data_IF_151572068483
#
_entry.id   IF_151572068483
#
_cell.length_a   1.000
_cell.length_b   1.000
_cell.length_c   1.000
_cell.angle_alpha   90.00
_cell.angle_beta   90.00
_cell.angle_gamma   90.00
#
_symmetry.space_group_name_H-M   'P 1'
#
loop_
_entity.id
_entity.type
_entity.pdbx_description
1 polymer ?
#
# COMPACT_ATOMS: atom_id res chain seq x y z
N UNK A 1 21.32 -39.27 -20.34
CA UNK A 1 21.52 -40.04 -18.53
C UNK A 1 20.45 -38.47 -18.45
N UNK A 2 19.55 -38.98 -17.97
CA UNK A 2 17.55 -37.97 -17.63
C UNK A 2 18.64 -37.67 -16.06
N UNK A 3 18.90 -36.48 -15.94
CA UNK A 3 19.02 -35.96 -14.75
C UNK A 3 17.53 -36.03 -14.30
N UNK A 4 17.51 -36.64 -13.30
CA UNK A 4 15.92 -36.48 -12.61
C UNK A 4 15.78 -35.27 -11.44
N UNK A 5 15.16 -34.22 -12.17
CA UNK A 5 14.88 -33.11 -11.70
C UNK A 5 14.31 -33.73 -10.07
N UNK A 6 14.95 -33.56 -9.00
CA UNK A 6 14.64 -33.31 -7.63
C UNK A 6 13.94 -32.36 -7.54
N UNK A 7 12.71 -33.31 -7.39
CA UNK A 7 11.44 -32.82 -6.69
C UNK A 7 11.55 -32.16 -5.01
N UNK A 8 11.55 -30.82 -5.62
CA UNK A 8 11.28 -30.13 -3.82
C UNK A 8 10.65 -31.06 -3.17
N UNK A 9 11.44 -31.35 -2.08
CA UNK A 9 10.96 -32.35 -0.76
C UNK A 9 9.34 -30.83 -0.38
N UNK A 10 8.44 -31.30 -0.28
CA UNK A 10 7.52 -30.33 0.64
C UNK A 10 7.58 -29.83 1.70
N UNK A 11 8.01 -28.69 1.52
CA UNK A 11 8.20 -27.91 2.68
C UNK A 11 6.81 -27.91 3.21
N UNK A 12 7.36 -28.44 4.87
CA UNK A 12 6.13 -28.52 5.83
C UNK A 12 4.83 -27.08 5.60
N UNK A 13 3.96 -27.72 5.11
CA UNK A 13 3.44 -26.02 5.21
C UNK A 13 3.39 -25.21 6.50
N UNK A 14 3.97 -23.72 6.36
CA UNK A 14 4.09 -23.15 7.26
C UNK A 14 2.75 -22.93 8.51
N UNK A 15 2.33 -22.91 9.45
CA UNK A 15 1.57 -22.87 10.33
C UNK A 15 0.35 -21.49 9.90
N UNK A 16 -1.02 -22.29 9.77
CA UNK A 16 -1.55 -21.25 9.73
C UNK A 16 -1.84 -19.94 10.78
N UNK A 17 -1.75 -18.75 9.78
CA UNK A 17 -1.04 -17.80 10.26
C UNK A 17 -2.32 -16.92 11.48
N UNK A 18 -1.88 -16.39 12.51
CA UNK A 18 -2.17 -16.38 13.80
C UNK A 18 -3.50 -15.64 13.36
N UNK A 19 -3.42 -14.80 12.32
CA UNK A 19 -4.61 -13.89 11.96
C UNK A 19 -4.74 -14.04 10.50
N UNK A 20 -6.22 -14.86 10.61
CA UNK A 20 -6.54 -15.37 9.17
C UNK A 20 -7.11 -14.55 7.94
N UNK A 21 -6.58 -14.94 6.52
CA UNK A 21 -6.99 -14.26 5.52
C UNK A 21 -8.70 -13.88 5.39
N UNK A 22 -9.14 -12.82 5.07
CA UNK A 22 -10.53 -12.35 4.71
C UNK A 22 -10.50 -12.01 4.02
N UNK A 23 -11.57 -12.35 3.03
CA UNK A 23 -11.85 -12.05 1.55
C UNK A 23 -11.22 -11.71 0.48
N UNK A 24 -11.24 -10.75 -0.51
CA UNK A 24 -10.00 -10.24 -1.50
C UNK A 24 -9.81 -11.13 -2.53
N UNK A 25 -10.34 -12.16 -2.82
CA UNK A 25 -11.29 -13.04 -3.90
C UNK A 25 -10.83 -12.88 -4.93
N UNK A 26 -11.43 -11.37 -5.79
CA UNK A 26 -10.79 -10.83 -6.76
C UNK A 26 -9.87 -10.77 -6.67
N UNK A 27 -8.75 -9.99 -5.78
CA UNK A 27 -7.68 -9.56 -6.24
C UNK A 27 -6.52 -11.37 -6.14
N UNK A 28 -6.71 -11.98 -5.17
CA UNK A 28 -6.33 -13.39 -5.52
C UNK A 28 -6.54 -14.04 -6.71
N UNK A 29 -7.45 -14.09 -7.53
CA UNK A 29 -7.45 -14.41 -8.87
C UNK A 29 -7.15 -13.79 -10.15
N UNK A 30 -7.23 -12.53 -9.39
CA UNK A 30 -6.26 -11.81 -10.43
C UNK A 30 -4.68 -11.73 -10.41
N UNK A 31 -3.94 -11.75 -9.57
CA UNK A 31 -2.53 -12.36 -9.28
C UNK A 31 -2.16 -13.71 -9.81
N UNK A 32 -3.44 -14.89 -9.72
CA UNK A 32 -3.44 -15.87 -10.27
C UNK A 32 -3.12 -15.89 -11.46
N UNK A 33 -4.13 -15.19 -12.18
CA UNK A 33 -3.99 -15.18 -13.62
C UNK A 33 -3.00 -13.95 -14.51
N UNK A 34 -2.88 -13.64 -13.36
CA UNK A 34 -1.30 -12.65 -14.14
C UNK A 34 -0.18 -13.51 -14.02
N UNK A 35 -0.09 -14.26 -13.07
CA UNK A 35 1.44 -15.29 -12.67
C UNK A 35 1.59 -16.76 -13.57
N UNK A 36 0.25 -16.77 -14.16
CA UNK A 36 0.09 -17.65 -15.09
C UNK A 36 0.21 -17.61 -16.66
N UNK A 37 0.07 -16.35 -16.59
CA UNK A 37 0.25 -15.45 -17.81
C UNK A 37 1.63 -15.31 -18.66
N UNK A 38 1.37 -14.46 -19.77
CA UNK A 38 2.59 -13.56 -19.92
C UNK A 38 3.46 -12.96 -19.26
N UNK A 39 4.76 -13.14 -18.59
CA UNK A 39 5.52 -11.84 -17.93
C UNK A 39 5.94 -11.09 -18.92
N UNK A 40 5.46 -9.77 -18.49
CA UNK A 40 5.31 -8.42 -19.89
C UNK A 40 6.10 -6.99 -19.33
N UNK A 41 5.66 -6.78 -17.19
CA UNK A 41 5.84 -5.48 -17.00
C UNK A 41 6.18 -5.75 -15.40
N UNK A 42 6.99 -4.76 -15.37
CA UNK A 42 6.91 -4.49 -13.17
C UNK A 42 5.97 -4.28 -12.82
N UNK A 43 5.32 -4.51 -11.85
CA UNK A 43 3.80 -4.57 -11.66
C UNK A 43 4.26 -3.52 -9.93
N UNK A 44 3.59 -2.12 -10.16
CA UNK A 44 3.29 -1.70 -8.78
C UNK A 44 2.56 -1.57 -8.12
N UNK A 45 2.56 -2.28 -6.98
CA UNK A 45 0.92 -2.62 -6.59
C UNK A 45 1.19 -1.56 -5.29
N UNK A 46 0.17 -0.63 -5.24
CA UNK A 46 0.23 0.57 -3.69
C UNK A 46 -1.07 0.27 -3.12
N UNK A 47 -1.37 1.31 -2.54
CA UNK A 47 -2.29 1.14 -1.43
C UNK A 47 -2.55 1.66 -0.42
N UNK A 48 -3.94 1.80 0.25
CA UNK A 48 -3.56 2.61 2.07
C UNK A 48 -2.66 1.76 2.76
N UNK A 49 -2.42 2.43 3.47
CA UNK A 49 -1.36 1.87 5.02
C UNK A 49 -2.54 0.99 5.67
N UNK A 50 -1.92 -0.41 5.60
CA UNK A 50 -2.44 -1.33 6.86
C UNK A 50 -3.58 -2.03 5.56
N UNK A 51 -4.02 -1.68 4.48
CA UNK A 51 -5.26 -2.51 3.63
C UNK A 51 -5.36 -3.94 3.48
N UNK A 52 -3.72 -4.22 3.83
CA UNK A 52 -3.97 -6.07 3.16
C UNK A 52 -3.10 -6.24 2.70
N UNK A 53 -2.39 -5.44 1.90
CA UNK A 53 -1.05 -5.96 0.45
C UNK A 53 0.05 -6.68 1.01
N UNK A 54 0.52 -6.66 1.80
CA UNK A 54 1.80 -8.13 3.01
C UNK A 54 0.97 -9.10 2.71
N UNK A 55 -0.71 -9.36 3.73
CA UNK A 55 -1.79 -10.47 3.92
C UNK A 55 -1.73 -10.87 2.77
N UNK A 56 -2.17 -10.09 1.82
CA UNK A 56 -2.41 -10.92 -0.22
C UNK A 56 -1.13 -11.30 -0.55
N UNK A 57 -0.10 -11.09 -0.21
CA UNK A 57 0.82 -11.36 -0.88
C UNK A 57 1.22 -12.97 -0.35
N UNK A 58 1.57 -12.77 0.93
CA UNK A 58 1.82 -13.96 1.79
C UNK A 58 0.36 -15.42 2.13
N UNK A 59 -0.59 -15.02 1.45
CA UNK A 59 -1.74 -15.48 1.30
C UNK A 59 -1.37 -16.20 -0.13
N UNK A 60 -1.23 -15.86 -1.59
CA UNK A 60 -0.84 -15.71 -2.70
C UNK A 60 0.16 -17.18 -2.40
N UNK A 61 1.53 -16.49 -2.04
CA UNK A 61 2.68 -17.13 -1.69
C UNK A 61 1.99 -18.50 -0.83
N UNK A 62 0.96 -18.38 0.77
CA UNK A 62 1.07 -19.66 1.17
C UNK A 62 0.10 -20.89 -0.03
N UNK A 63 -0.85 -20.35 -0.68
CA UNK A 63 -1.96 -21.37 -1.29
C UNK A 63 -0.85 -21.68 -2.58
N UNK A 64 -0.03 -21.17 -3.32
CA UNK A 64 0.76 -22.13 -4.13
C UNK A 64 1.65 -22.80 -3.76
N UNK A 65 2.40 -22.83 -2.23
CA UNK A 65 3.24 -23.62 -1.32
C UNK A 65 2.25 -25.13 -1.12
N UNK A 66 1.03 -24.93 -0.88
CA UNK A 66 0.55 -26.05 -0.29
C UNK A 66 -0.14 -26.55 -1.46
N UNK A 67 -0.76 -25.84 -2.43
CA UNK A 67 -0.80 -26.92 -4.00
C UNK A 67 0.53 -27.47 -4.26
N UNK A 68 1.77 -27.35 -4.32
CA UNK A 68 3.16 -27.54 -4.88
C UNK A 68 2.95 -27.21 -6.49
N UNK A 69 1.59 -26.58 -6.71
CA UNK A 69 1.52 -26.11 -8.99
C UNK A 69 2.13 -24.73 -8.98
N UNK A 70 2.54 -23.40 -8.02
CA UNK A 70 2.86 -22.61 -7.96
C UNK A 70 4.09 -22.01 -8.85
N UNK A 71 4.12 -20.91 -8.84
CA UNK A 71 5.79 -20.04 -9.19
C UNK A 71 6.50 -20.02 -7.88
N UNK A 72 7.74 -20.45 -7.91
CA UNK A 72 8.54 -19.58 -7.02
C UNK A 72 8.87 -18.19 -6.55
N UNK A 73 8.08 -17.66 -5.29
CA UNK A 73 8.23 -16.92 -4.93
C UNK A 73 9.38 -16.13 -3.80
N UNK A 74 9.56 -15.02 -4.46
CA UNK A 74 11.02 -14.79 -3.56
C UNK A 74 10.71 -13.05 -3.55
N UNK A 75 10.38 -13.35 -1.81
CA UNK A 75 9.99 -11.97 -1.35
C UNK A 75 11.01 -11.49 -0.42
N UNK A 76 11.16 -10.08 -0.89
CA UNK A 76 11.82 -9.52 0.44
C UNK A 76 11.25 -8.48 0.65
N UNK A 77 11.16 -8.01 2.42
CA UNK A 77 10.35 -7.09 3.47
C UNK A 77 11.53 -6.27 3.70
N UNK A 78 11.13 -5.07 3.05
CA UNK A 78 12.03 -3.92 3.80
C UNK A 78 12.24 -3.31 4.76
N UNK A 79 11.12 -3.67 5.37
CA UNK A 79 11.00 -3.56 6.99
C UNK A 79 12.18 -3.78 7.88
N UNK A 80 11.90 -5.13 7.05
CA UNK A 80 13.24 -6.16 8.10
C UNK A 80 14.35 -6.69 7.35
N UNK A 81 14.46 -6.35 5.99
CA UNK A 81 15.60 -6.43 5.15
C UNK A 81 15.65 -5.21 4.24
N UNK A 82 16.28 -4.06 4.71
CA UNK A 82 16.73 -3.27 4.66
C UNK A 82 17.32 -3.01 2.76
N UNK A 83 16.95 -2.08 1.65
CA UNK A 83 16.95 -1.90 0.08
C UNK A 83 17.60 -0.78 -0.21
N UNK A 84 18.08 -0.31 0.79
CA UNK A 84 18.74 1.42 0.94
C UNK A 84 19.95 1.54 0.22
N UNK A 85 20.44 0.44 -0.34
CA UNK A 85 22.17 0.48 -1.00
C UNK A 85 22.22 -0.87 -1.58
N UNK A 86 23.06 -0.84 -2.77
CA UNK A 86 23.56 -1.58 -3.65
C UNK A 86 24.02 -2.97 -2.57
N UNK A 87 24.82 -3.13 -1.76
CA UNK A 87 25.13 -4.28 -0.76
C UNK A 87 24.05 -4.53 0.24
N UNK A 88 23.01 -3.92 0.63
CA UNK A 88 21.34 -4.31 0.83
C UNK A 88 20.95 -5.11 0.17
N UNK A 89 20.33 -4.90 -0.91
CA UNK A 89 19.75 -5.28 -2.11
C UNK A 89 20.47 -6.86 -2.28
N UNK A 90 21.89 -6.51 -2.57
CA UNK A 90 22.69 -7.63 -2.61
C UNK A 90 22.84 -8.95 -1.82
N UNK A 91 22.72 -8.14 -0.19
CA UNK A 91 22.01 -9.39 0.62
C UNK A 91 20.74 -9.99 0.49
N UNK A 92 19.96 -9.05 0.42
CA UNK A 92 18.85 -9.42 0.57
C UNK A 92 18.24 -10.48 -0.79
N UNK A 93 19.47 -10.53 -1.83
CA UNK A 93 19.27 -11.29 -3.24
C UNK A 93 19.84 -12.73 -2.82
N UNK A 94 21.22 -12.77 -2.28
CA UNK A 94 21.80 -13.86 -1.90
C UNK A 94 20.89 -14.57 -0.46
N UNK A 95 20.76 -13.81 0.30
CA UNK A 95 19.45 -14.66 1.19
C UNK A 95 18.36 -15.66 1.03
N UNK A 96 17.49 -14.83 -0.46
CA UNK A 96 16.68 -15.34 -1.60
C UNK A 96 17.42 -16.54 -1.91
N UNK A 97 18.30 -16.07 -2.53
CA UNK A 97 19.42 -17.39 -3.23
C UNK A 97 19.53 -18.74 -2.72
N UNK A 98 20.44 -18.35 -1.08
CA UNK A 98 20.44 -19.45 -0.40
C UNK A 98 19.41 -20.70 0.14
N UNK A 99 17.83 -19.80 0.21
CA UNK A 99 16.28 -20.07 0.87
C UNK A 99 16.26 -21.08 -0.33
N UNK A 100 16.79 -20.89 -1.54
CA UNK A 100 16.43 -22.04 -2.89
C UNK A 100 17.40 -23.02 -3.18
N UNK A 101 18.35 -23.19 -2.85
CA UNK A 101 19.29 -23.86 -2.78
C UNK A 101 19.99 -24.45 -1.40
N UNK A 102 19.62 -26.07 -1.35
CA UNK A 102 20.18 -26.21 0.31
C UNK A 102 21.91 -26.86 -0.26
N UNK A 103 22.32 -25.63 -0.32
CA UNK A 103 24.03 -25.87 -0.65
C UNK A 103 24.75 -24.61 0.25
N UNK A 104 25.45 -25.30 0.79
CA UNK A 104 25.99 -24.35 1.74
C UNK A 104 27.82 -23.79 1.01
N UNK A 105 27.73 -23.08 0.24
CA UNK A 105 28.46 -22.33 -0.46
C UNK A 105 28.56 -20.97 -0.07
N UNK A 106 29.95 -20.36 -0.25
CA UNK A 106 30.44 -19.30 0.19
C UNK A 106 29.82 -18.03 -0.73
N UNK A 107 28.38 -17.18 -0.90
CA UNK A 107 28.17 -16.33 -1.86
C UNK A 107 28.81 -15.28 -0.68
N UNK A 108 29.38 -14.42 -0.83
CA UNK A 108 30.10 -13.16 -1.05
C UNK A 108 29.20 -12.28 -1.76
N UNK A 109 28.06 -11.19 -1.60
CA UNK A 109 27.09 -10.33 -1.78
C UNK A 109 28.07 -9.25 -2.32
N UNK A 110 27.93 -9.41 -4.38
CA UNK A 110 28.07 -8.30 -4.72
C UNK A 110 26.88 -7.67 -5.59
N UNK A 111 26.83 -7.15 -6.30
CA UNK A 111 25.69 -6.41 -7.09
C UNK A 111 26.22 -7.37 -8.83
N UNK A 112 27.71 -7.56 -8.49
CA UNK A 112 27.74 -8.31 -10.05
C UNK A 112 27.19 -9.43 -10.36
N UNK A 113 27.23 -10.19 -9.27
CA UNK A 113 26.01 -11.74 -9.27
C UNK A 113 24.75 -11.73 -9.09
N UNK A 114 24.01 -10.42 -9.28
CA UNK A 114 23.13 -10.40 -9.63
C UNK A 114 22.87 -11.89 -10.58
N UNK A 115 23.56 -11.37 -11.80
CA UNK A 115 22.86 -12.20 -12.86
C UNK A 115 23.78 -13.91 -12.60
N UNK A 116 24.15 -13.89 -11.78
CA UNK A 116 24.20 -15.55 -11.18
C UNK A 116 23.04 -15.84 -10.55
N UNK A 117 22.92 -15.23 -9.74
CA UNK A 117 21.53 -15.72 -9.25
C UNK A 117 20.08 -15.96 -10.13
N UNK A 118 20.42 -14.69 -11.63
CA UNK A 118 19.43 -15.73 -12.47
C UNK A 118 19.89 -16.56 -13.52
N UNK A 119 21.11 -16.90 -13.34
CA UNK A 119 21.41 -18.63 -14.07
C UNK A 119 21.11 -19.29 -13.50
N UNK A 120 21.56 -19.32 -12.05
CA UNK A 120 20.98 -20.11 -10.97
C UNK A 120 19.35 -20.32 -10.93
N UNK A 121 18.40 -19.79 -11.37
CA UNK A 121 17.12 -19.73 -11.74
C UNK A 121 16.63 -19.83 -13.12
N UNK A 122 17.74 -20.15 -13.79
CA UNK A 122 17.19 -20.99 -15.30
C UNK A 122 17.75 -22.36 -15.92
N UNK A 123 16.77 -23.23 -16.18
CA UNK A 123 14.84 -22.98 -16.55
C UNK A 123 14.69 -23.51 -15.67
N UNK A 124 13.97 -22.68 -14.45
CA UNK A 124 13.01 -23.15 -13.93
C UNK A 124 11.48 -23.48 -14.36
N UNK A 125 11.05 -25.00 -14.38
CA UNK A 125 9.71 -25.18 -14.95
C UNK A 125 8.60 -23.91 -14.78
N UNK A 126 8.78 -23.40 -13.80
CA UNK A 126 7.57 -22.03 -13.68
C UNK A 126 8.67 -20.69 -13.45
N UNK A 127 7.94 -19.92 -14.15
CA UNK A 127 8.63 -18.57 -13.92
C UNK A 127 8.09 -18.14 -12.50
N UNK A 128 9.73 -17.38 -12.01
CA UNK A 128 9.62 -17.11 -10.27
C UNK A 128 8.76 -15.72 -10.20
N UNK A 129 8.48 -15.22 -9.28
CA UNK A 129 7.37 -14.32 -8.43
C UNK A 129 8.51 -13.74 -7.96
N UNK A 130 9.50 -11.97 -8.17
CA UNK A 130 10.11 -11.73 -6.88
C UNK A 130 9.03 -10.44 -6.39
N UNK A 131 9.09 -10.25 -5.18
CA UNK A 131 8.31 -8.94 -4.37
C UNK A 131 9.48 -8.38 -3.50
N UNK A 132 9.12 -6.83 -4.19
CA UNK A 132 9.90 -6.14 -2.79
C UNK A 132 8.43 -5.23 -2.34
N UNK A 133 8.27 -5.75 -1.11
CA UNK A 133 7.45 -5.35 0.02
C UNK A 133 7.92 -3.95 0.95
N UNK A 134 7.30 -3.16 0.79
CA UNK A 134 7.71 -1.92 1.16
C UNK A 134 8.95 -1.18 0.14
N UNK A 135 8.84 -1.15 -0.62
CA UNK A 135 9.42 -0.84 -2.10
C UNK A 135 9.72 0.94 -2.04
N UNK A 136 8.89 1.42 -1.13
CA UNK A 136 9.41 3.00 -1.26
C UNK A 136 11.00 2.99 -0.48
N UNK A 137 11.57 1.58 0.37
CA UNK A 137 12.72 1.90 0.60
C UNK A 137 13.61 2.31 -0.07
N UNK A 138 13.64 1.96 -1.78
CA UNK A 138 14.22 2.19 -2.67
C UNK A 138 14.58 3.91 -3.29
N UNK A 139 13.59 4.39 -2.46
CA UNK A 139 13.67 5.97 -2.74
C UNK A 139 14.64 6.48 -1.86
N UNK A 140 15.15 6.18 -0.73
CA UNK A 140 16.14 6.31 0.19
C UNK A 140 17.52 6.31 0.26
N UNK A 141 17.86 5.48 -1.45
CA UNK A 141 18.86 5.67 -2.02
C UNK A 141 19.28 6.99 -2.44
N UNK A 142 20.25 8.06 -1.37
CA UNK A 142 20.77 9.36 -1.44
C UNK A 142 20.97 9.67 -2.49
N UNK A 143 20.64 10.98 -2.57
CA UNK A 143 21.53 12.01 -3.69
C UNK A 143 21.88 13.37 -2.55
N UNK A 144 22.80 13.92 -3.42
CA UNK A 144 23.94 13.34 -4.34
C UNK A 144 24.59 12.11 -4.21
N UNK A 145 24.61 11.01 -4.35
CA UNK A 145 25.59 10.10 -4.16
C UNK A 145 25.94 9.51 -4.73
N UNK A 146 27.26 8.91 -5.12
CA UNK A 146 28.09 8.12 -6.37
C UNK A 146 27.07 6.68 -6.72
N UNK A 147 26.02 6.34 -5.86
CA UNK A 147 25.25 4.91 -5.95
C UNK A 147 23.87 5.27 -7.08
N UNK A 148 23.96 6.38 -7.54
CA UNK A 148 22.97 6.69 -8.56
C UNK A 148 23.09 5.47 -9.73
N UNK A 149 24.17 5.41 -10.46
CA UNK A 149 24.24 4.43 -11.35
C UNK A 149 23.62 2.48 -10.85
N UNK A 150 24.20 2.86 -9.76
CA UNK A 150 23.36 1.33 -9.28
C UNK A 150 22.34 1.01 -8.88
N UNK A 151 21.46 2.43 -8.31
CA UNK A 151 20.05 2.44 -8.47
C UNK A 151 19.61 1.43 -9.70
N UNK A 152 20.09 2.83 -10.91
CA UNK A 152 19.83 2.57 -12.19
C UNK A 152 19.46 1.09 -12.65
N UNK A 153 21.30 0.86 -12.34
CA UNK A 153 21.54 -0.74 -12.64
C UNK A 153 20.58 -1.50 -12.43
N UNK A 154 20.01 -1.14 -10.97
CA UNK A 154 18.93 -2.19 -10.38
C UNK A 154 17.90 -2.03 -10.96
N UNK A 155 17.39 -0.89 -11.32
CA UNK A 155 15.86 -0.49 -11.96
C UNK A 155 16.21 -1.00 -13.51
N UNK A 156 17.33 -1.05 -14.09
CA UNK A 156 17.50 -1.84 -15.54
C UNK A 156 17.20 -3.36 -15.13
N UNK A 157 17.87 -3.87 -14.49
CA UNK A 157 17.55 -5.50 -14.31
C UNK A 157 15.87 -5.86 -14.18
N UNK A 158 15.77 -5.22 -13.35
CA UNK A 158 14.22 -5.82 -12.78
C UNK A 158 13.30 -5.48 -14.05
N UNK A 159 13.77 -4.84 -15.09
CA UNK A 159 13.12 -4.43 -16.21
C UNK A 159 13.22 -5.30 -17.26
N UNK A 160 14.51 -5.33 -17.25
CA UNK A 160 15.00 -6.44 -17.88
C UNK A 160 14.77 -8.31 -17.34
N UNK A 161 14.39 -8.42 -16.21
CA UNK A 161 13.79 -10.00 -16.49
C UNK A 161 12.37 -9.95 -16.77
N UNK A 162 11.46 -8.43 -16.06
CA UNK A 162 10.72 -8.56 -16.08
C UNK A 162 9.58 -8.48 -18.23
N UNK A 163 10.06 -7.61 -18.33
CA UNK A 163 9.79 -6.63 -19.98
C UNK A 163 10.68 -7.73 -21.03
N UNK A 164 11.68 -7.67 -20.72
CA UNK A 164 12.74 -7.85 -22.21
C UNK A 164 13.37 -9.30 -22.04
N UNK A 165 13.55 -10.19 -20.81
CA UNK A 165 13.66 -11.65 -20.95
C UNK A 165 12.63 -12.50 -20.66
N UNK A 166 11.73 -12.03 -19.59
CA UNK A 166 10.73 -12.34 -19.71
C UNK A 166 10.28 -13.92 -18.94
N UNK A 167 11.29 -13.48 -17.98
CA UNK A 167 12.07 -14.70 -17.39
C UNK A 167 11.38 -14.76 -15.52
N UNK A 168 10.66 -13.52 -15.28
CA UNK A 168 9.99 -13.43 -13.72
C UNK A 168 8.78 -12.16 -13.92
N UNK A 169 7.98 -12.63 -12.62
CA UNK A 169 7.27 -11.52 -12.53
C UNK A 169 7.80 -10.41 -11.45
N UNK A 170 7.89 -9.56 -11.95
CA UNK A 170 8.67 -8.15 -10.42
C UNK A 170 6.96 -7.47 -10.16
N UNK A 171 7.31 -7.86 -8.52
CA UNK A 171 6.41 -6.71 -7.92
C UNK A 171 6.94 -5.37 -6.72
N UNK A 172 6.87 -4.41 -7.14
CA UNK A 172 7.13 -3.44 -5.68
C UNK A 172 5.84 -3.25 -4.82
N UNK A 173 5.77 -3.42 -3.68
CA UNK A 173 4.22 -3.28 -3.26
C UNK A 173 4.53 -2.26 -2.38
N UNK A 174 4.31 -1.07 -1.58
CA UNK A 174 4.04 -0.02 -0.94
C UNK A 174 2.65 0.65 -0.82
N UNK A 175 2.93 1.47 0.32
CA UNK A 175 1.71 2.31 0.68
C UNK A 175 2.38 3.63 0.45
N UNK A 176 3.27 3.91 -0.28
CA UNK A 176 3.42 5.08 -0.83
C UNK A 176 3.38 5.60 -1.87
N UNK A 177 2.06 6.37 -2.48
CA UNK A 177 2.06 6.51 -3.41
C UNK A 177 2.49 7.42 -4.56
N UNK A 178 3.55 7.75 -4.30
CA UNK A 178 4.90 8.82 -4.99
C UNK A 178 5.63 8.15 -5.32
N UNK A 179 5.95 6.55 -5.17
CA UNK A 179 6.88 5.34 -5.77
C UNK A 179 6.91 5.62 -7.06
N UNK A 180 5.50 5.44 -7.94
CA UNK A 180 5.10 5.32 -8.99
C UNK A 180 5.90 6.86 -10.24
N UNK A 181 5.45 7.99 -9.45
CA UNK A 181 6.20 9.34 -10.00
C UNK A 181 7.82 8.95 -9.36
N UNK A 182 8.22 8.94 -8.73
CA UNK A 182 9.43 8.68 -8.59
C UNK A 182 10.01 7.64 -9.36
N UNK A 183 9.75 6.79 -9.81
CA UNK A 183 9.83 5.79 -10.66
C UNK A 183 10.22 6.13 -11.80
N UNK A 184 9.28 7.29 -12.88
CA UNK A 184 9.45 7.75 -13.52
C UNK A 184 10.69 8.88 -13.88
N UNK A 185 10.86 9.68 -12.59
CA UNK A 185 11.47 10.32 -12.27
C UNK A 185 13.16 9.67 -12.18
N UNK A 186 12.96 8.68 -12.27
CA UNK A 186 14.60 8.13 -12.03
C UNK A 186 14.99 6.90 -13.36
N UNK A 187 14.08 7.66 -14.35
CA UNK A 187 14.56 6.87 -15.81
C UNK A 187 13.47 5.49 -16.44
N UNK A 188 12.48 5.33 -15.25
CA UNK A 188 11.94 4.16 -15.72
C UNK A 188 10.24 4.45 -16.29
N UNK A 189 10.28 5.02 -17.74
CA UNK A 189 8.74 5.10 -18.38
C UNK A 189 7.57 4.34 -18.13
N UNK A 190 6.50 4.69 -18.36
CA UNK A 190 5.49 4.10 -17.99
C UNK A 190 4.75 2.94 -18.96
N UNK A 191 5.52 2.64 -19.81
CA UNK A 191 5.51 1.49 -20.48
C UNK A 191 6.66 0.36 -19.94
N UNK A 192 7.37 0.83 -19.39
CA UNK A 192 7.83 -0.92 -17.90
C UNK A 192 6.99 -0.99 -16.62
N UNK A 193 6.40 -0.38 -16.15
CA UNK A 193 5.40 -0.45 -15.60
C UNK A 193 3.71 -0.01 -15.01
N UNK A 194 3.56 -0.91 -14.40
CA UNK A 194 1.78 -0.99 -14.34
C UNK A 194 1.64 -0.57 -13.30
N UNK A 195 0.45 0.34 -12.45
CA UNK A 195 0.44 0.68 -11.28
C UNK A 195 -0.96 0.02 -11.30
N UNK A 196 -0.91 -1.70 -10.11
CA UNK A 196 -2.48 -1.74 -9.51
C UNK A 196 -2.53 -1.06 -7.85
N UNK A 197 -3.71 -0.47 -7.83
CA UNK A 197 -4.54 -0.34 -6.61
C UNK A 197 -4.98 -1.35 -6.14
N UNK A 198 -4.53 -1.46 -4.67
CA UNK A 198 -5.73 -2.42 -3.38
C UNK A 198 -6.34 -1.84 -2.51
N UNK A 199 -7.45 -1.38 -3.18
CA UNK A 199 -8.48 -0.56 -2.45
C UNK A 199 -8.61 -0.94 -0.58
N UNK A 200 -9.31 -0.60 -0.25
CA UNK A 200 -10.25 -0.94 0.98
C UNK A 200 -10.95 -1.91 0.86
N UNK A 201 -11.53 -2.40 1.95
CA UNK A 201 -12.97 -3.42 1.49
C UNK A 201 -14.16 -2.54 1.49
N UNK A 202 -14.81 -2.89 0.89
CA UNK A 202 -16.02 -2.11 0.65
C UNK A 202 -17.34 -2.16 1.77
N UNK A 203 -18.08 -1.49 1.83
CA UNK A 203 -19.06 -1.49 3.41
C UNK A 203 -19.18 -3.27 3.61
N UNK A 204 -20.09 -3.06 2.85
CA UNK A 204 -20.76 -5.06 3.43
C UNK A 204 -19.70 -5.33 3.18
N UNK A 205 -18.45 -5.43 2.63
CA UNK A 205 -17.22 -6.32 2.89
C UNK A 205 -16.65 -6.24 4.41
N UNK A 206 -16.63 -4.82 4.82
CA UNK A 206 -16.32 -4.59 6.20
C UNK A 206 -17.19 -4.56 7.21
N UNK A 207 -18.40 -4.79 7.14
CA UNK A 207 -19.30 -5.05 8.06
C UNK A 207 -19.14 -6.71 8.16
N UNK A 208 -19.41 -7.24 7.19
CA UNK A 208 -18.99 -9.00 7.30
C UNK A 208 -17.67 -8.87 7.68
N UNK A 209 -16.88 -8.38 7.55
CA UNK A 209 -15.62 -8.32 8.31
C UNK A 209 -15.82 -8.62 9.94
N UNK A 210 -16.30 -7.56 10.40
CA UNK A 210 -16.45 -7.24 11.34
C UNK A 210 -17.26 -8.05 12.32
N UNK A 211 -18.62 -8.35 11.54
CA UNK A 211 -19.73 -9.09 12.19
C UNK A 211 -19.89 -10.58 11.60
N UNK A 212 -18.98 -11.05 10.41
CA UNK A 212 -19.30 -12.30 10.23
C UNK A 212 -19.42 -13.58 11.04
N UNK A 213 -20.05 -14.64 11.33
CA UNK A 213 -20.25 -15.69 12.34
C UNK A 213 -19.16 -16.91 11.72
N UNK A 214 -18.69 -16.73 10.21
CA UNK A 214 -17.58 -17.74 9.95
C UNK A 214 -16.37 -17.09 9.96
N UNK A 215 -16.60 -15.94 10.17
CA UNK A 215 -14.88 -15.08 10.27
C UNK A 215 -14.01 -15.49 11.94
N UNK A 216 -13.89 -16.69 11.41
CA UNK A 216 -12.46 -17.39 12.68
C UNK A 216 -11.35 -16.50 13.07
N UNK A 217 -11.50 -15.28 12.84
CA UNK A 217 -10.35 -14.66 12.23
C UNK A 217 -10.08 -13.07 12.14
N UNK A 218 -11.32 -12.28 12.03
CA UNK A 218 -11.22 -10.86 12.18
C UNK A 218 -10.64 -10.68 13.62
N UNK A 219 -11.39 -11.26 14.43
CA UNK A 219 -10.67 -10.41 15.89
C UNK A 219 -10.53 -11.83 16.78
N UNK A 220 -11.13 -13.13 16.12
CA UNK A 220 -10.87 -14.12 17.32
C UNK A 220 -9.65 -14.36 17.59
N UNK A 221 -8.76 -13.88 16.85
CA UNK A 221 -7.66 -13.92 17.38
C UNK A 221 -6.91 -12.82 17.99
N UNK A 222 -7.92 -11.91 17.97
CA UNK A 222 -7.43 -9.82 19.18
C UNK A 222 -8.10 -10.01 20.12
N UNK A 223 -9.23 -10.84 20.37
CA UNK A 223 -10.45 -10.83 21.42
C UNK A 223 -9.92 -12.38 22.29
N UNK A 224 -9.14 -12.37 23.40
CA UNK A 224 -9.37 -13.20 24.62
C UNK A 224 -10.39 -13.26 24.71
N UNK A 225 -10.84 -14.37 25.66
CA UNK A 225 -12.19 -14.77 26.41
C UNK A 225 -12.06 -14.15 27.35
N UNK A 226 -11.98 -12.87 27.74
CA UNK A 226 -12.64 -11.65 28.79
C UNK A 226 -13.23 -10.55 27.79
N UNK A 227 -12.90 -10.63 26.53
CA UNK A 227 -14.24 -9.66 26.05
C UNK A 227 -15.53 -10.49 25.80
N UNK A 228 -16.87 -9.87 26.43
CA UNK A 228 -18.19 -10.42 26.54
C UNK A 228 -18.83 -10.08 24.75
N UNK A 229 -17.94 -11.10 24.16
CA UNK A 229 -17.87 -11.06 22.65
C UNK A 229 -19.54 -10.48 22.02
N UNK A 230 -20.33 -11.09 22.76
CA UNK A 230 -22.32 -11.02 22.41
C UNK A 230 -22.50 -9.78 22.74
N UNK A 231 -21.91 -9.34 23.48
CA UNK A 231 -22.88 -8.22 24.25
C UNK A 231 -21.97 -6.50 23.39
N UNK A 232 -20.81 -6.69 23.68
CA UNK A 232 -19.73 -5.92 23.18
C UNK A 232 -20.04 -5.37 21.71
N UNK A 233 -20.03 -7.04 20.65
CA UNK A 233 -20.43 -6.84 19.76
C UNK A 233 -21.56 -6.35 18.66
N UNK A 234 -23.11 -6.40 19.80
CA UNK A 234 -24.25 -5.93 19.69
C UNK A 234 -23.89 -4.17 19.73
N UNK A 235 -23.79 -4.17 20.38
CA UNK A 235 -23.04 -2.38 20.54
C UNK A 235 -22.35 -1.75 19.33
N UNK A 236 -21.48 -2.60 19.61
CA UNK A 236 -20.77 -2.05 18.22
C UNK A 236 -21.22 -1.95 17.17
N UNK A 237 -22.38 -2.98 16.90
CA UNK A 237 -23.18 -3.26 15.34
C UNK A 237 -24.24 -1.82 15.63
N UNK A 238 -24.57 -1.39 16.36
CA UNK A 238 -25.55 0.11 16.60
C UNK A 238 -24.46 1.19 16.71
N UNK A 239 -23.50 1.04 16.05
CA UNK A 239 -22.70 2.39 16.03
C UNK A 239 -22.26 1.79 14.79
N UNK A 240 -22.31 0.87 13.93
CA UNK A 240 -22.14 0.96 12.68
C UNK A 240 -21.69 1.72 12.09
N UNK A 241 -22.50 2.67 11.05
CA UNK A 241 -22.79 3.44 10.79
C UNK A 241 -21.19 4.70 11.24
N UNK A 242 -20.86 5.14 12.55
CA UNK A 242 -19.60 5.55 12.95
C UNK A 242 -18.66 5.39 12.58
N UNK A 243 -18.56 4.22 13.17
CA UNK A 243 -17.15 3.28 12.82
C UNK A 243 -16.47 3.44 11.58
N UNK A 244 -17.74 2.99 10.31
CA UNK A 244 -17.59 3.22 9.35
C UNK A 244 -17.07 4.27 8.81
N UNK A 245 -18.10 5.16 9.02
CA UNK A 245 -17.60 6.58 8.65
C UNK A 245 -16.05 6.60 9.22
N UNK A 246 -15.20 6.84 10.19
CA UNK A 246 -14.28 6.80 10.74
C UNK A 246 -13.31 5.72 10.28
N UNK A 247 -13.20 4.42 10.14
CA UNK A 247 -12.47 3.62 10.13
C UNK A 247 -12.40 3.21 7.71
N UNK A 248 -13.85 3.35 7.64
CA UNK A 248 -13.70 2.69 6.51
C UNK A 248 -13.91 1.41 6.22
N UNK A 249 -13.46 0.86 5.03
CA UNK A 249 -13.54 -0.72 4.47
C UNK A 249 -12.34 -1.14 5.19
N UNK A 250 -10.83 0.24 5.83
CA UNK A 250 -9.48 -0.24 6.06
C UNK A 250 -9.48 -1.13 7.02
N UNK A 251 -9.12 -2.60 6.81
CA UNK A 251 -8.65 -3.98 7.58
C UNK A 251 -7.69 -3.45 9.27
N UNK A 252 -6.55 -2.63 8.54
CA UNK A 252 -5.85 -1.82 9.71
C UNK A 252 -6.69 -1.03 10.86
N UNK A 253 -7.30 -0.11 10.45
CA UNK A 253 -7.99 0.63 11.28
C UNK A 253 -9.30 -0.14 11.83
N UNK A 254 -9.95 -0.96 11.12
CA UNK A 254 -10.84 -1.88 11.78
C UNK A 254 -10.20 -2.41 12.80
N UNK A 255 -9.32 -3.49 12.51
CA UNK A 255 -8.77 -3.71 13.61
C UNK A 255 -8.14 -3.25 14.70
N UNK A 256 -8.16 -2.01 14.79
CA UNK A 256 -7.30 -0.94 15.88
C UNK A 256 -8.64 -0.70 16.58
N UNK A 257 -9.89 0.04 15.60
CA UNK A 257 -10.56 0.33 16.59
C UNK A 257 -11.20 -1.11 17.38
N UNK A 258 -11.02 -2.19 17.25
CA UNK A 258 -12.31 -3.33 17.97
C UNK A 258 -10.82 -3.75 18.95
N UNK A 259 -9.33 -3.61 18.87
CA UNK A 259 -8.79 -3.68 19.85
C UNK A 259 -8.45 -2.26 20.90
N UNK A 260 -9.11 -1.46 20.69
CA UNK A 260 -8.68 -0.46 21.61
C UNK A 260 -10.60 -0.26 22.50
N UNK A 261 -11.16 -0.95 21.56
CA UNK A 261 -12.63 -0.84 22.47
C UNK A 261 -12.52 -1.76 23.32
N UNK A 262 -12.01 -3.41 23.14
CA UNK A 262 -11.46 -4.19 24.18
C UNK A 262 -10.86 -3.55 25.09
N UNK A 263 -9.32 -2.83 25.22
CA UNK A 263 -8.96 -2.58 26.34
C UNK A 263 -9.68 -1.13 26.87
N UNK A 264 -10.73 -0.45 25.96
CA UNK A 264 -11.65 0.27 27.17
C UNK A 264 -12.80 -0.17 27.73
N UNK A 265 -13.07 -1.62 27.34
CA UNK A 265 -14.13 -2.27 28.10
C UNK A 265 -15.72 -2.20 27.58
N UNK A 266 -15.29 -2.38 25.84
CA UNK A 266 -16.60 -1.73 25.37
C UNK A 266 -16.93 -0.28 24.92
N UNK A 267 -15.53 0.79 25.22
CA UNK A 267 -16.16 1.80 25.12
C UNK A 267 -15.68 2.38 23.60
N UNK A 268 -16.53 2.12 22.32
CA UNK A 268 -16.84 2.64 21.41
C UNK A 268 -16.34 3.87 21.00
N UNK A 269 -17.01 5.00 21.30
CA UNK A 269 -16.39 5.99 21.28
C UNK A 269 -15.28 6.58 22.07
N UNK A 270 -14.65 6.14 22.81
CA UNK A 270 -13.24 6.79 23.11
C UNK A 270 -12.58 5.74 22.31
N UNK A 271 -12.41 4.53 21.51
CA UNK A 271 -11.69 3.51 20.88
C UNK A 271 -11.55 4.30 19.55
N UNK A 272 -12.95 4.89 19.06
CA UNK A 272 -12.59 5.39 17.68
C UNK A 272 -12.20 7.02 18.04
N UNK A 273 -12.26 8.09 19.43
CA UNK A 273 -10.97 8.74 19.13
C UNK A 273 -10.10 8.36 19.10
N UNK A 274 -9.39 6.99 19.79
CA UNK A 274 -8.10 6.44 19.76
C UNK A 274 -7.90 6.50 17.84
N UNK A 275 -8.06 6.03 17.12
CA UNK A 275 -8.01 5.29 15.67
C UNK A 275 -8.03 7.07 14.70
N UNK A 276 -8.72 8.32 15.33
CA UNK A 276 -8.87 9.17 14.51
C UNK A 276 -7.85 10.38 14.99
N UNK A 277 -6.99 10.19 16.09
CA UNK A 277 -6.27 11.11 16.66
C UNK A 277 -5.44 11.17 15.69
N UNK A 278 -4.30 10.03 15.52
CA UNK A 278 -3.12 10.29 14.12
C UNK A 278 -3.84 10.92 13.13
N UNK A 279 -4.75 10.30 12.06
CA UNK A 279 -5.18 10.90 11.09
C UNK A 279 -5.55 12.60 11.52
N UNK A 280 -6.30 13.03 12.64
CA UNK A 280 -6.41 14.56 12.75
C UNK A 280 -4.97 15.22 13.01
N UNK A 281 -4.40 14.48 13.33
CA UNK A 281 -2.66 15.34 13.95
C UNK A 281 -2.38 15.36 12.52
N UNK A 282 -2.03 14.48 11.47
CA UNK A 282 -1.89 14.41 9.79
C UNK A 282 -2.12 15.03 9.20
N UNK A 283 -3.88 15.65 9.08
CA UNK A 283 -4.31 16.55 8.61
C UNK A 283 -4.32 17.90 9.02
N UNK A 284 -4.12 18.39 10.37
CA UNK A 284 -3.71 19.59 11.10
C UNK A 284 -2.52 19.74 10.31
N UNK A 285 -1.61 19.03 10.47
CA UNK A 285 0.05 18.82 10.34
C UNK A 285 0.14 19.51 8.49
N UNK A 286 -0.77 19.27 7.74
CA UNK A 286 -0.70 19.51 6.34
C UNK A 286 -1.16 21.01 5.73
N UNK A 287 -1.67 21.78 7.58
CA UNK A 287 -1.17 23.28 7.53
C UNK A 287 -0.16 24.18 7.76
N UNK A 288 0.53 22.91 8.04
CA UNK A 288 1.98 23.42 8.67
C UNK A 288 3.04 22.98 7.82
N UNK A 289 3.72 23.64 6.19
CA UNK A 289 4.34 23.01 5.57
C UNK A 289 5.72 22.98 6.25
N UNK A 290 6.05 24.43 6.33
CA UNK A 290 7.38 24.58 7.09
C UNK A 290 7.84 23.09 8.48
N UNK A 291 6.85 22.72 8.74
CA UNK A 291 7.34 21.66 9.61
C UNK A 291 7.67 20.66 9.40
N UNK A 292 7.66 19.73 7.96
CA UNK A 292 7.97 19.19 7.32
C UNK A 292 9.42 19.10 6.96
N UNK A 293 10.38 17.76 7.53
CA UNK A 293 11.60 17.48 7.25
C UNK A 293 11.33 17.29 5.42
N UNK A 294 12.77 18.05 4.65
CA UNK A 294 12.94 18.02 3.46
C UNK A 294 12.75 16.06 2.90
N UNK A 295 12.22 16.14 2.11
CA UNK A 295 12.08 14.76 1.36
C UNK A 295 13.33 14.91 0.47
N UNK A 296 13.94 14.35 -0.33
CA UNK A 296 14.91 14.31 -1.24
C UNK A 296 15.50 15.68 -1.80
N UNK A 297 16.05 16.37 -0.45
CA UNK A 297 16.43 17.70 -0.43
C UNK A 297 15.70 18.67 -0.69
N UNK A 298 14.47 18.54 -0.92
CA UNK A 298 13.12 19.62 -1.62
C UNK A 298 12.57 19.69 -0.30
N UNK A 299 11.83 21.03 0.18
CA UNK A 299 10.76 21.56 0.61
C UNK A 299 9.18 21.47 0.01
N UNK A 300 8.47 21.21 0.88
CA UNK A 300 6.96 21.24 0.67
C UNK A 300 6.69 21.97 -0.38
N UNK A 301 5.85 22.30 -1.02
CA UNK A 301 5.92 23.07 -2.48
C UNK A 301 4.10 23.88 -1.96
N UNK A 302 2.97 23.17 -1.21
CA UNK A 302 2.21 24.00 -0.36
C UNK A 302 2.27 24.93 -0.31
N UNK A 303 1.20 25.71 -0.20
CA UNK A 303 0.26 27.03 1.23
C UNK A 303 -0.76 25.96 2.33
N UNK A 304 -1.15 26.90 3.33
CA UNK A 304 -1.97 26.93 4.00
C UNK A 304 -3.41 26.87 3.20
N UNK A 305 -3.24 28.18 2.65
CA UNK A 305 -4.82 28.01 1.59
C UNK A 305 -4.27 26.78 0.41
N UNK A 306 -3.76 26.08 -0.26
CA UNK A 306 -4.01 25.38 -1.15
C UNK A 306 -4.29 24.40 -0.43
N UNK A 307 -4.05 23.89 0.95
CA UNK A 307 -4.27 22.85 1.38
C UNK A 307 -5.44 22.56 1.98
N UNK A 308 -6.18 23.54 2.40
CA UNK A 308 -7.35 23.90 2.64
C UNK A 308 -8.36 23.49 1.39
N UNK A 309 -7.99 24.30 0.27
CA UNK A 309 -8.52 23.91 -0.86
C UNK A 309 -8.81 22.43 -1.62
N UNK A 310 -7.98 21.95 -1.16
CA UNK A 310 -7.57 20.32 -1.65
C UNK A 310 -8.61 19.52 -0.86
N UNK A 311 -8.79 20.23 0.76
CA UNK A 311 -9.49 19.42 1.44
C UNK A 311 -10.85 19.43 1.29
N UNK A 312 -11.56 20.60 0.86
CA UNK A 312 -12.75 21.02 0.44
C UNK A 312 -13.33 20.48 -0.76
N UNK A 313 -12.52 20.39 -1.79
CA UNK A 313 -12.70 19.90 -3.40
C UNK A 313 -12.59 18.04 -2.64
N UNK A 314 -11.95 17.52 -1.74
CA UNK A 314 -11.91 16.33 -1.64
C UNK A 314 -13.22 15.65 -0.86
N UNK A 315 -13.87 16.66 -0.01
CA UNK A 315 -14.72 16.20 1.17
C UNK A 315 -15.93 16.53 0.31
N UNK A 316 -15.94 17.75 -0.39
CA UNK A 316 -17.29 17.90 -1.15
C UNK A 316 -17.77 16.70 -2.43
N UNK A 317 -16.32 16.00 -3.02
CA UNK A 317 -16.44 15.29 -3.92
C UNK A 317 -17.32 13.80 -3.87
N UNK A 318 -17.92 13.35 -4.71
CA UNK A 318 -18.79 11.87 -4.46
C UNK A 318 -17.60 11.10 -4.50
N UNK A 319 -17.81 9.83 -2.97
CA UNK A 319 -16.72 9.13 -2.85
C UNK A 319 -15.34 9.67 -2.28
N UNK A 320 -15.07 11.02 -2.39
CA UNK A 320 -13.92 11.68 -1.89
C UNK A 320 -13.23 11.78 -2.40
N UNK A 321 -13.46 11.53 -4.08
CA UNK A 321 -12.63 11.16 -4.74
C UNK A 321 -12.49 12.00 -6.12
N UNK A 322 -11.73 13.08 -6.54
CA UNK A 322 -11.27 14.14 -7.67
C UNK A 322 -10.68 13.82 -8.31
N UNK A 323 -10.97 14.47 -9.61
CA UNK A 323 -10.09 14.21 -11.05
C UNK A 323 -8.45 14.82 -10.36
N UNK A 324 -7.57 14.12 -11.07
CA UNK A 324 -5.99 15.23 -11.19
C UNK A 324 -6.07 16.44 -11.71
N UNK A 325 -6.91 16.38 -13.05
CA UNK A 325 -7.00 17.66 -13.54
C UNK A 325 -7.61 18.76 -13.02
N UNK A 326 -8.54 18.19 -11.93
CA UNK A 326 -9.47 19.15 -11.21
C UNK A 326 -8.70 19.85 -10.29
N UNK A 327 -7.97 18.81 -9.62
CA UNK A 327 -6.78 19.27 -8.25
C UNK A 327 -5.95 20.40 -8.55
N UNK A 328 -5.11 20.01 -9.93
CA UNK A 328 -4.54 20.60 -10.55
C UNK A 328 -4.76 21.74 -10.70
N UNK A 329 -5.63 22.07 -11.47
CA UNK A 329 -6.67 23.77 -11.97
C UNK A 329 -7.04 24.45 -10.57
N UNK A 330 -7.56 23.93 -9.70
CA UNK A 330 -7.87 24.38 -8.40
C UNK A 330 -6.71 24.83 -7.52
N UNK A 331 -5.60 24.06 -7.58
CA UNK A 331 -3.66 24.88 -7.12
C UNK A 331 -3.61 25.65 -8.08
N UNK A 332 -4.00 26.25 -8.76
CA UNK A 332 -3.69 27.23 -9.61
C UNK A 332 -2.08 27.17 -10.35
N UNK A 333 -1.25 28.34 -11.08
CA UNK A 333 0.25 27.67 -11.05
C UNK A 333 0.98 26.55 -10.53
N UNK A 334 1.72 26.42 -11.24
CA UNK A 334 2.49 25.33 -10.55
C UNK A 334 1.73 24.01 -9.97
N UNK A 335 0.51 24.08 -10.34
CA UNK A 335 -0.28 22.67 -9.81
C UNK A 335 -0.15 21.51 -9.53
N UNK A 336 0.19 21.04 -10.80
CA UNK A 336 0.76 19.71 -11.11
C UNK A 336 2.27 19.63 -10.03
N UNK A 337 3.44 20.16 -9.80
CA UNK A 337 4.31 20.29 -8.65
C UNK A 337 3.80 20.15 -7.28
N UNK A 338 3.09 20.92 -7.01
CA UNK A 338 2.53 21.45 -5.29
C UNK A 338 1.40 20.22 -5.41
N UNK A 339 0.45 19.13 -6.10
CA UNK A 339 0.23 18.18 -6.05
C UNK A 339 1.31 17.10 -5.93
N UNK A 340 1.96 16.90 -6.97
CA UNK A 340 3.25 16.11 -6.70
C UNK A 340 3.60 15.91 -5.29
N UNK A 341 3.77 17.12 -4.75
CA UNK A 341 4.69 17.71 -3.32
C UNK A 341 4.01 17.10 -2.09
N UNK A 342 2.49 17.41 -2.56
CA UNK A 342 1.49 16.66 -0.92
C UNK A 342 1.89 15.27 -1.32
N UNK A 343 1.55 14.58 -2.24
CA UNK A 343 1.48 13.11 -2.56
C UNK A 343 2.78 12.87 -2.15
N UNK A 344 4.15 13.33 -2.86
CA UNK A 344 5.25 13.03 -1.94
C UNK A 344 5.54 13.07 -0.22
N UNK A 345 4.82 13.67 0.04
CA UNK A 345 4.47 14.02 1.86
C UNK A 345 3.85 13.39 2.38
N UNK A 346 3.05 12.17 1.77
CA UNK A 346 2.19 11.43 2.00
C UNK A 346 0.62 11.83 2.72
N UNK A 347 0.50 13.06 2.43
CA UNK A 347 -0.82 14.35 2.57
C UNK A 347 -1.80 13.74 1.55
N UNK A 348 -1.57 12.88 0.18
CA UNK A 348 -2.95 12.49 -0.90
C UNK A 348 -2.17 11.45 -1.63
N UNK A 349 -3.31 10.98 -1.77
CA UNK A 349 -3.02 9.67 -2.95
C UNK A 349 -3.03 9.70 -4.49
N UNK A 350 -2.39 9.39 -4.94
CA UNK A 350 -3.10 8.78 -6.35
C UNK A 350 -2.99 7.95 -7.05
N UNK A 351 -4.74 7.66 -7.27
CA UNK A 351 -5.09 6.72 -7.77
C UNK A 351 -5.75 6.09 -9.00
N UNK A 352 -5.04 5.63 -9.77
CA UNK A 352 -5.11 5.19 -11.32
C UNK A 352 -6.42 4.37 -11.20
N UNK A 353 -7.14 4.28 -12.40
CA UNK A 353 -8.25 3.10 -12.42
C UNK A 353 -7.63 1.54 -12.37
N UNK A 354 -7.60 1.20 -11.43
CA UNK A 354 -7.21 -0.52 -11.31
C UNK A 354 -8.56 -1.26 -10.76
N UNK A 355 -8.39 -2.72 -11.50
CA UNK A 355 -9.63 -3.37 -11.10
C UNK A 355 -9.50 -3.77 -9.97
N UNK A 356 -8.12 -3.70 -9.21
CA UNK A 356 -8.40 -4.08 -7.44
C UNK A 356 -8.52 -3.02 -6.69
N UNK A 357 -9.06 -1.84 -7.23
CA UNK A 357 -9.60 -0.54 -6.42
C UNK A 357 -10.89 -0.79 -6.27
N UNK A 358 -11.16 -1.93 -5.70
CA UNK A 358 -13.17 -1.98 -5.34
C UNK A 358 -13.77 -1.29 -4.50
N UNK A 359 -12.89 -0.60 -3.62
CA UNK A 359 -13.50 0.56 -2.95
C UNK A 359 -13.70 2.13 -3.64
N UNK A 360 -13.33 1.95 -5.04
CA UNK A 360 -14.03 3.42 -5.76
C UNK A 360 -14.71 2.93 -7.02
N UNK A 361 -16.12 3.39 -6.96
CA UNK A 361 -16.46 2.86 -7.93
C UNK A 361 -16.07 3.65 -9.28
N UNK A 362 -16.51 3.00 -10.51
CA UNK A 362 -15.43 3.23 -11.65
C UNK A 362 -15.88 4.31 -12.47
N UNK A 363 -16.66 4.63 -12.11
CA UNK A 363 -17.26 6.43 -12.42
C UNK A 363 -16.78 7.62 -11.97
N UNK A 364 -15.73 7.32 -11.00
CA UNK A 364 -15.19 8.45 -10.12
C UNK A 364 -13.60 8.66 -10.86
N UNK A 365 -13.41 7.60 -11.99
CA UNK A 365 -12.73 8.22 -12.91
C UNK A 365 -12.72 8.52 -14.08
N UNK A 366 -13.87 9.17 -14.62
CA UNK A 366 -14.29 10.11 -14.96
C UNK A 366 -15.09 9.23 -16.38
N UNK A 367 -15.66 9.70 -17.42
CA UNK A 367 -16.36 9.20 -18.51
C UNK A 367 -16.09 8.84 -19.60
N UNK A 368 -16.58 7.12 -20.52
CA UNK A 368 -15.80 6.98 -21.06
C UNK A 368 -14.94 6.76 -21.70
N UNK A 369 -14.04 6.80 -22.31
CA UNK A 369 -12.67 5.99 -23.03
C UNK A 369 -11.08 6.87 -22.54
N UNK A 370 -11.80 7.59 -21.63
CA UNK A 370 -10.70 8.46 -21.12
C UNK A 370 -11.09 8.18 -19.45
N UNK A 371 -10.49 7.14 -19.05
CA UNK A 371 -10.84 6.82 -17.86
C UNK A 371 -9.05 7.69 -17.24
N UNK A 372 -9.15 8.33 -15.91
CA UNK A 372 -7.99 9.06 -15.75
C UNK A 372 -7.56 8.70 -13.89
N UNK A 373 -6.62 8.95 -13.36
CA UNK A 373 -5.87 9.11 -12.20
C UNK A 373 -6.89 10.00 -10.99
N UNK A 374 -7.25 9.65 -9.84
CA UNK A 374 -7.88 10.47 -9.02
C UNK A 374 -7.49 10.64 -7.59
N UNK A 375 -7.34 11.94 -6.80
CA UNK A 375 -6.85 12.10 -5.78
C UNK A 375 -7.54 11.59 -5.10
N UNK A 376 -7.09 11.30 -3.66
CA UNK A 376 -7.98 11.24 -2.75
C UNK A 376 -7.05 11.21 -1.35
N UNK A 377 -7.87 11.69 -0.09
CA UNK A 377 -7.15 11.91 1.27
C UNK A 377 -6.48 10.02 0.94
N UNK A 378 -5.43 9.71 2.06
CA UNK A 378 -4.63 8.32 2.11
C UNK A 378 -5.18 7.49 2.56
N UNK A 379 -6.56 7.31 3.60
CA UNK A 379 -7.13 6.65 4.42
C UNK A 379 -8.86 7.21 4.74
N UNK A 380 -9.78 6.60 4.96
CA UNK A 380 -11.24 7.11 5.38
C UNK A 380 -10.98 7.97 6.83
N UNK A 381 -10.45 7.38 7.69
CA UNK A 381 -10.07 8.03 9.13
C UNK A 381 -9.66 9.59 8.23
N UNK A 382 -8.65 9.66 7.36
CA UNK A 382 -8.19 10.88 7.09
C UNK A 382 -9.37 12.00 6.62
N UNK A 383 -10.43 11.61 5.74
CA UNK A 383 -11.69 12.21 5.09
C UNK A 383 -12.33 12.63 6.18
N UNK A 384 -12.69 11.55 7.10
CA UNK A 384 -13.52 11.97 8.53
C UNK A 384 -12.63 13.38 9.08
N UNK A 385 -11.45 12.91 9.34
CA UNK A 385 -10.34 14.72 10.04
C UNK A 385 -10.30 15.80 9.38
N UNK A 386 -10.77 15.67 8.11
CA UNK A 386 -10.75 16.86 7.23
C UNK A 386 -12.25 17.49 7.45
N UNK A 387 -13.13 16.48 7.16
CA UNK A 387 -14.35 17.26 7.59
C UNK A 387 -14.67 18.08 8.74
N UNK A 388 -13.60 17.16 9.39
CA UNK A 388 -14.25 17.94 11.47
C UNK A 388 -12.93 19.35 11.04
N UNK A 389 -11.86 19.50 10.79
CA UNK A 389 -11.06 20.52 10.93
C UNK A 389 -11.83 21.43 9.86
N UNK A 390 -12.45 21.01 8.87
CA UNK A 390 -13.01 22.24 7.64
C UNK A 390 -14.17 22.84 8.68
N UNK A 391 -15.08 22.29 9.41
CA UNK A 391 -16.42 22.79 10.40
C UNK A 391 -15.57 23.87 10.96
N UNK A 392 -14.40 23.25 11.79
CA UNK A 392 -14.00 24.37 13.02
C UNK A 392 -13.17 25.35 12.69
N UNK A 393 -12.73 24.91 11.27
CA UNK A 393 -12.49 26.79 10.40
C UNK A 393 -13.50 27.61 10.22
N UNK A 394 -14.47 26.95 9.57
CA UNK A 394 -15.59 28.02 9.53
C UNK A 394 -16.29 28.61 10.77
N UNK A 395 -16.39 27.87 11.64
CA UNK A 395 -17.09 28.44 13.15
C UNK A 395 -15.78 29.27 13.45
N UNK A 396 -14.95 29.16 13.42
CA UNK A 396 -13.25 30.10 13.77
C UNK A 396 -13.72 31.52 13.10
N UNK A 397 -14.04 31.20 11.49
CA UNK A 397 -14.00 32.49 10.32
C UNK A 397 -15.98 33.01 10.90
N UNK A 398 -16.80 32.26 11.00
CA UNK A 398 -18.20 33.04 12.04
C UNK A 398 -17.70 34.14 13.06
N UNK A 399 -17.21 33.53 13.84
CA UNK A 399 -16.61 34.16 15.08
C UNK A 399 -16.17 35.30 15.13
N UNK A 400 -14.93 35.29 14.61
CA UNK A 400 -14.66 36.38 13.82
C UNK A 400 -15.04 37.26 13.41
N UNK A 401 -15.71 37.47 12.32
CA UNK A 401 -16.87 38.23 11.95
C UNK A 401 -18.24 38.55 12.66
N UNK A 402 -18.41 37.93 13.81
CA UNK A 402 -19.05 38.59 14.30
C UNK A 402 -18.61 39.35 15.71
N UNK A 403 -17.38 38.93 16.03
CA UNK A 403 -16.91 40.28 16.52
C UNK A 403 -15.34 40.55 16.18
N UNK A 404 -14.91 40.99 15.66
CA UNK A 404 -13.81 42.07 15.11
C UNK A 404 -12.47 41.63 16.15
N UNK A 405 -12.77 42.23 17.69
CA UNK A 405 -11.70 42.33 18.42
C UNK A 405 -11.39 41.21 19.12
N UNK A 406 -11.48 39.78 18.26
CA UNK A 406 -11.36 38.53 18.85
C UNK A 406 -10.22 38.26 17.39
#
# INVERSE_FOLDING_TARGET
>A
MIVQAGLFAPKVAPPPPQDPFYNRVTELDYFKAKFSGEVGFVTVLVGPRNCGKSRLLEELLRQYEQQNIGPLFLKVDARFTPVRSPDEVSKALVKLAKELKEDEGKLEPTINKVDKILEALQPLPRKPVIVIDESNDLMDWKEPDPLQPELKRLLAFLIGISKQKRQAHVILATSDYFLANWLTQVGMTRDKFRVEVLGDLTEEEAEKFMYGDGVAGGWRGIVNDSFNTKEDLANAKDQWSEIYQRCGGNIGLLKQCVAEARDLKGNWGSALQAVVTGPLEEVMQGFKPSVYIQKGGEDPLWTKGQWRKVLECITAAPQHAVLVSEIEEELGEGGEDILLSMVKYNLLALRPPSTLALDLPQEVYGSGKKKTTVVTLPLPAHVWAAEVVLEELKDKEKAKESDPQL
#
